data_IF_147166169446
#
_entry.id   IF_147166169446
#
_cell.length_a   1.000
_cell.length_b   1.000
_cell.length_c   1.000
_cell.angle_alpha   90.00
_cell.angle_beta   90.00
_cell.angle_gamma   90.00
#
_symmetry.space_group_name_H-M   'P 1'
#
loop_
_entity.id
_entity.type
_entity.pdbx_description
1 polymer ?
#
# COMPACT_ATOMS: atom_id res chain seq x y z
N UNK A 1 -0.66 4.71 41.80
CA UNK A 1 -0.29 5.32 40.88
C UNK A 1 1.55 4.24 40.16
N UNK A 2 1.58 3.47 39.86
CA UNK A 2 2.82 2.15 39.11
C UNK A 2 1.69 1.99 38.29
N UNK A 3 0.55 1.71 37.51
CA UNK A 3 0.54 1.17 36.07
C UNK A 3 0.96 2.18 34.90
N UNK A 4 0.50 3.18 34.67
CA UNK A 4 0.40 4.07 33.84
C UNK A 4 2.42 4.68 33.25
N UNK A 5 3.04 4.22 33.72
CA UNK A 5 4.33 4.47 33.82
C UNK A 5 5.25 3.60 32.97
N UNK A 6 4.69 1.89 33.49
CA UNK A 6 5.09 1.00 32.36
C UNK A 6 4.43 0.69 30.96
N UNK A 7 3.36 1.33 30.84
CA UNK A 7 2.75 1.62 29.15
C UNK A 7 3.55 2.66 28.85
N UNK A 8 4.01 4.03 29.35
CA UNK A 8 4.54 4.58 28.34
C UNK A 8 6.27 4.13 28.42
N UNK A 9 6.82 3.31 29.10
CA UNK A 9 8.26 2.92 28.87
C UNK A 9 7.96 1.96 27.30
N UNK A 10 6.80 1.11 27.34
CA UNK A 10 7.20 -0.04 26.60
C UNK A 10 6.52 1.10 25.16
N UNK A 11 5.53 2.00 25.26
CA UNK A 11 5.49 2.72 23.94
C UNK A 11 6.36 3.44 23.19
N UNK A 12 7.46 4.05 24.45
CA UNK A 12 8.54 4.17 23.76
C UNK A 12 9.73 3.51 23.28
N UNK A 13 9.70 2.14 23.75
CA UNK A 13 10.68 1.03 23.20
C UNK A 13 10.60 0.63 21.61
N UNK A 14 8.98 0.62 21.67
CA UNK A 14 8.10 0.18 19.81
C UNK A 14 8.46 1.07 19.35
N UNK A 15 8.50 2.54 19.55
CA UNK A 15 8.63 4.13 18.60
C UNK A 15 9.95 4.12 17.67
N UNK A 16 11.00 3.71 18.93
CA UNK A 16 12.65 3.78 18.56
C UNK A 16 13.14 2.53 17.55
N UNK A 17 12.47 1.41 17.62
CA UNK A 17 12.86 0.68 17.33
C UNK A 17 12.02 0.55 15.02
N UNK A 18 10.92 1.38 15.12
CA UNK A 18 10.57 2.00 13.53
C UNK A 18 11.81 2.91 13.20
N UNK A 19 12.11 3.80 13.78
CA UNK A 19 12.89 4.76 13.71
C UNK A 19 13.99 4.09 12.66
N UNK A 20 14.97 2.96 13.63
CA UNK A 20 15.91 2.84 12.95
C UNK A 20 16.46 1.66 12.04
N UNK A 21 15.02 1.63 11.69
CA UNK A 21 14.89 0.41 10.57
C UNK A 21 15.04 1.22 9.30
N UNK A 22 14.50 2.48 9.21
CA UNK A 22 15.19 3.20 7.99
C UNK A 22 16.15 4.32 7.76
N UNK A 23 17.12 4.09 8.98
CA UNK A 23 18.38 4.65 9.01
C UNK A 23 19.96 3.93 9.01
N UNK A 24 19.25 2.43 8.66
CA UNK A 24 20.69 1.34 8.47
C UNK A 24 20.52 0.64 7.94
N UNK A 25 19.76 0.38 5.86
CA UNK A 25 20.34 0.15 4.34
C UNK A 25 20.73 0.34 4.06
N UNK A 26 22.15 0.81 4.58
CA UNK A 26 23.09 0.52 3.64
C UNK A 26 24.26 -0.18 3.93
N UNK A 27 25.09 -1.05 3.56
CA UNK A 27 26.00 -2.04 3.91
C UNK A 27 25.17 -3.72 3.40
N UNK A 28 25.97 -4.09 2.75
CA UNK A 28 26.42 -5.49 2.45
C UNK A 28 25.30 -6.79 2.43
N UNK A 29 25.53 -7.78 1.21
CA UNK A 29 25.99 -8.69 0.87
C UNK A 29 26.03 -9.03 -0.16
N UNK A 30 27.23 -9.29 -0.90
CA UNK A 30 27.57 -9.85 -2.23
C UNK A 30 27.96 -11.88 -1.60
N UNK A 31 27.77 -12.81 -2.13
CA UNK A 31 28.65 -13.93 -2.09
C UNK A 31 27.60 -14.80 -2.68
N UNK A 32 28.45 -15.18 -3.76
CA UNK A 32 28.32 -16.64 -4.85
C UNK A 32 27.22 -17.88 -4.19
N UNK A 33 26.73 -18.66 -5.13
CA UNK A 33 27.54 -19.63 -6.22
C UNK A 33 26.13 -20.28 -7.28
N UNK A 34 26.82 -20.89 -8.33
CA UNK A 34 26.23 -21.25 -8.87
C UNK A 34 25.43 -22.96 -9.17
N UNK A 35 24.52 -23.25 -10.74
CA UNK A 35 24.30 -24.44 -11.32
C UNK A 35 22.88 -24.60 -11.54
N UNK A 36 22.35 -23.96 -12.89
CA UNK A 36 22.19 -24.69 -14.25
C UNK A 36 20.79 -25.70 -13.71
N UNK A 37 20.41 -26.12 -14.42
CA UNK A 37 19.73 -25.80 -15.54
C UNK A 37 17.89 -26.19 -15.90
N UNK A 38 17.17 -25.10 -16.39
CA UNK A 38 16.58 -25.50 -17.81
C UNK A 38 15.56 -24.04 -18.28
N UNK A 39 15.61 -23.47 -19.32
CA UNK A 39 14.96 -22.59 -20.14
C UNK A 39 13.67 -21.44 -20.06
N UNK A 40 13.73 -20.77 -20.48
CA UNK A 40 13.05 -19.08 -19.93
C UNK A 40 11.93 -18.86 -21.70
N UNK A 41 10.65 -18.21 -20.28
CA UNK A 41 9.71 -17.24 -21.15
C UNK A 41 10.53 -16.08 -21.02
N UNK A 42 11.31 -15.84 -22.14
CA UNK A 42 11.98 -13.89 -21.97
C UNK A 42 11.39 -12.69 -21.24
N UNK A 43 12.04 -12.76 -19.84
CA UNK A 43 12.03 -11.94 -19.66
C UNK A 43 13.77 -11.09 -20.11
N UNK A 44 13.26 -9.69 -20.47
CA UNK A 44 14.68 -8.86 -21.17
C UNK A 44 15.53 -8.25 -19.39
N UNK A 45 15.66 -9.44 -19.01
CA UNK A 45 16.92 -8.42 -17.92
C UNK A 45 18.13 -8.04 -18.45
N UNK A 46 18.49 -6.99 -18.65
CA UNK A 46 19.55 -6.41 -19.24
C UNK A 46 20.91 -7.45 -18.18
N UNK A 47 21.88 -7.30 -18.95
CA UNK A 47 23.15 -7.96 -18.00
C UNK A 47 23.89 -7.23 -16.83
N UNK A 48 23.37 -6.53 -16.66
CA UNK A 48 23.80 -5.38 -15.61
C UNK A 48 23.06 -5.90 -14.46
N UNK A 49 22.89 -7.23 -13.35
CA UNK A 49 23.14 -7.30 -11.71
C UNK A 49 21.61 -6.69 -10.76
N UNK A 50 21.30 -6.17 -11.03
CA UNK A 50 20.20 -5.31 -10.51
C UNK A 50 18.36 -5.54 -11.30
N UNK A 51 18.03 -5.44 -10.71
CA UNK A 51 16.82 -5.29 -11.13
C UNK A 51 16.35 -3.88 -11.16
N UNK A 52 16.33 -3.54 -12.37
CA UNK A 52 16.17 -1.81 -12.73
C UNK A 52 14.68 -1.54 -11.77
N UNK A 53 14.35 -0.55 -10.97
CA UNK A 53 13.59 -0.13 -9.99
C UNK A 53 12.35 0.29 -10.78
N UNK A 54 11.68 -0.92 -10.66
CA UNK A 54 10.60 -0.98 -11.75
C UNK A 54 9.52 0.10 -11.52
N UNK A 55 10.37 1.48 -12.62
CA UNK A 55 9.08 2.72 -12.49
C UNK A 55 7.98 2.18 -13.20
N UNK A 56 6.77 2.15 -12.16
CA UNK A 56 5.38 1.38 -12.73
C UNK A 56 4.71 2.63 -11.91
N UNK A 57 4.05 4.01 -12.86
CA UNK A 57 3.25 5.10 -12.62
C UNK A 57 1.75 4.91 -13.67
N UNK A 58 1.60 3.38 -13.75
CA UNK A 58 0.16 3.24 -14.13
C UNK A 58 -1.09 2.97 -13.19
N UNK A 59 -1.98 4.01 -13.26
CA UNK A 59 -2.58 4.83 -12.40
C UNK A 59 -3.82 3.99 -11.98
N UNK A 60 -4.29 2.80 -12.69
CA UNK A 60 -5.27 1.43 -11.98
C UNK A 60 -4.48 0.84 -11.18
N UNK A 61 -2.67 -0.31 -11.78
CA UNK A 61 -2.22 -0.46 -11.03
C UNK A 61 -1.86 -0.47 -9.82
N UNK A 62 -1.35 1.07 -9.46
CA UNK A 62 -0.68 1.64 -8.34
C UNK A 62 -2.04 1.71 -7.45
N UNK A 63 -3.19 1.79 -7.75
CA UNK A 63 -4.48 2.43 -6.99
C UNK A 63 -4.62 0.71 -6.21
N UNK A 64 -4.48 -0.10 -7.28
CA UNK A 64 -4.83 -1.82 -6.63
C UNK A 64 -3.78 -1.99 -5.93
N UNK A 65 -2.76 -1.53 -5.65
CA UNK A 65 -1.40 -1.94 -4.60
C UNK A 65 -1.92 -0.81 -3.47
N UNK A 66 -2.45 0.10 -3.58
CA UNK A 66 -2.49 0.62 -2.09
C UNK A 66 -4.04 -0.02 -1.70
N UNK A 67 -5.31 -0.17 -2.51
CA UNK A 67 -6.27 -1.02 -1.66
C UNK A 67 -5.69 -2.21 -1.40
N UNK A 68 -5.43 -2.97 -1.84
CA UNK A 68 -4.40 -4.05 -1.54
C UNK A 68 -3.67 -4.23 -0.43
N UNK A 69 -2.79 -3.49 -0.48
CA UNK A 69 -2.21 -3.15 0.60
C UNK A 69 -2.67 -2.44 2.36
N UNK A 70 -4.06 -1.68 1.94
CA UNK A 70 -4.88 -1.26 3.02
C UNK A 70 -6.09 -2.47 3.36
N UNK A 71 -6.41 -2.77 2.58
CA UNK A 71 -7.47 -3.75 2.80
C UNK A 71 -7.53 -4.95 2.61
N UNK A 72 -7.98 -5.27 4.15
CA UNK A 72 -7.93 -7.06 4.32
C UNK A 72 -8.98 -8.07 4.57
N UNK A 73 -10.03 -7.15 4.76
CA UNK A 73 -11.24 -7.79 4.72
C UNK A 73 -11.86 -8.60 3.29
N UNK A 74 -12.71 -9.40 2.93
CA UNK A 74 -13.42 -9.93 1.99
C UNK A 74 -14.22 -8.25 1.64
N UNK A 75 -14.95 -7.52 2.24
CA UNK A 75 -15.82 -6.35 2.36
C UNK A 75 -15.02 -5.66 0.43
N UNK A 76 -16.55 -5.60 -0.37
CA UNK A 76 -16.16 -5.07 -1.12
C UNK A 76 -16.47 -3.29 -1.36
N UNK A 77 -17.31 -2.94 -0.69
CA UNK A 77 -17.71 -1.80 -0.16
C UNK A 77 -15.89 -1.20 0.50
N UNK A 78 -15.61 -1.49 1.48
CA UNK A 78 -14.27 -1.01 1.72
C UNK A 78 -13.30 -0.80 0.85
N UNK A 79 -13.12 -1.92 -0.21
CA UNK A 79 -12.10 -1.83 -0.99
C UNK A 79 -12.51 -0.54 -2.05
N UNK A 80 -13.67 -0.35 -2.19
CA UNK A 80 -14.04 0.62 -3.22
C UNK A 80 -13.85 1.86 -2.80
N UNK A 81 -14.21 2.35 -1.11
CA UNK A 81 -14.03 3.28 -0.68
C UNK A 81 -12.26 3.80 -0.58
N UNK A 82 -11.46 2.59 -0.34
CA UNK A 82 -9.99 2.74 -0.47
C UNK A 82 -9.81 3.17 -2.15
N UNK A 83 -10.10 2.44 -2.96
CA UNK A 83 -10.28 2.85 -4.45
C UNK A 83 -9.98 4.66 -4.54
N UNK A 84 -11.57 4.61 -4.60
CA UNK A 84 -11.66 6.04 -4.24
C UNK A 84 -11.15 7.01 -3.71
N UNK A 85 -10.56 6.84 -2.31
CA UNK A 85 -9.56 7.61 -1.88
C UNK A 85 -7.70 7.42 -2.24
N UNK A 86 -7.62 6.47 -2.67
CA UNK A 86 -6.33 6.37 -3.63
C UNK A 86 -6.12 7.12 -5.09
N UNK A 87 -7.37 7.17 -5.47
CA UNK A 87 -7.11 8.17 -6.90
C UNK A 87 -7.63 9.55 -6.88
N UNK A 88 -8.40 9.88 -5.47
CA UNK A 88 -8.22 11.11 -5.07
C UNK A 88 -6.43 11.76 -4.23
N UNK A 89 -6.27 11.04 -3.45
CA UNK A 89 -4.78 11.04 -3.30
C UNK A 89 -4.05 11.64 -4.59
N UNK A 90 -3.87 10.45 -5.64
CA UNK A 90 -3.14 10.78 -7.09
C UNK A 90 -3.82 12.24 -7.73
N UNK A 91 -5.13 12.32 -7.97
CA UNK A 91 -5.40 13.35 -8.20
C UNK A 91 -5.45 14.76 -8.12
N UNK A 92 -4.88 14.63 -5.94
CA UNK A 92 -4.84 15.97 -5.25
C UNK A 92 -2.87 16.38 -5.50
N UNK A 93 -2.05 15.09 -5.66
CA UNK A 93 -0.83 15.04 -6.06
C UNK A 93 -0.63 15.82 -7.51
N UNK A 94 -1.72 15.17 -8.53
CA UNK A 94 -1.56 15.82 -9.86
C UNK A 94 -1.23 14.93 -10.84
N UNK A 95 -0.42 13.83 -10.00
CA UNK A 95 0.13 12.73 -10.67
C UNK A 95 0.37 11.17 -10.35
N UNK A 96 0.08 10.70 -11.00
CA UNK A 96 0.44 8.78 -9.87
C UNK A 96 1.81 8.32 -9.24
N UNK A 97 1.85 8.29 -8.24
CA UNK A 97 3.03 7.96 -7.77
C UNK A 97 3.57 6.64 -8.20
N UNK A 98 4.63 6.57 -8.30
CA UNK A 98 5.67 5.46 -8.83
C UNK A 98 5.21 4.15 -7.76
N UNK A 99 4.73 2.80 -7.67
CA UNK A 99 4.38 2.17 -7.08
C UNK A 99 5.19 0.90 -6.79
N UNK A 100 5.90 0.29 -8.07
CA UNK A 100 6.86 -0.51 -8.47
C UNK A 100 7.65 -1.27 -7.54
N UNK A 101 8.31 -0.46 -6.52
CA UNK A 101 8.61 -0.85 -5.35
C UNK A 101 7.71 -1.58 -4.57
N UNK A 102 6.48 -1.03 -4.45
CA UNK A 102 5.28 -1.45 -3.19
C UNK A 102 4.63 -2.66 -3.75
N UNK A 103 4.69 -2.65 -5.28
CA UNK A 103 3.96 -4.00 -5.79
C UNK A 103 4.97 -5.21 -6.11
N UNK A 104 6.12 -4.85 -6.45
CA UNK A 104 7.19 -5.95 -6.03
C UNK A 104 6.94 -6.42 -4.49
N UNK A 105 6.95 -5.56 -3.45
CA UNK A 105 7.30 -6.25 -1.81
C UNK A 105 5.76 -7.29 -2.20
N UNK A 106 4.79 -6.54 -2.78
CA UNK A 106 3.31 -7.18 -2.70
C UNK A 106 3.08 -8.54 -3.13
N UNK A 107 4.28 -8.47 -4.55
CA UNK A 107 4.52 -9.87 -4.87
C UNK A 107 5.03 -11.14 -4.35
N UNK A 108 6.49 -10.53 -3.62
CA UNK A 108 7.75 -11.21 -2.81
C UNK A 108 6.83 -11.65 -1.66
N UNK A 109 5.84 -11.10 -0.86
CA UNK A 109 5.27 -11.63 0.48
C UNK A 109 4.02 -12.68 0.10
N UNK A 110 3.62 -13.14 -1.31
CA UNK A 110 2.63 -14.33 -1.73
C UNK A 110 1.42 -12.89 -1.93
N UNK A 111 0.95 -13.17 -3.37
CA UNK A 111 -0.51 -12.49 -3.33
C UNK A 111 -1.96 -13.83 -3.41
N UNK A 112 -2.55 -13.47 -2.54
CA UNK A 112 -4.29 -13.96 -2.66
C UNK A 112 -4.45 -13.32 -4.09
N UNK A 113 -4.92 -14.46 -4.76
CA UNK A 113 -5.52 -14.20 -6.21
C UNK A 113 -6.84 -13.21 -6.19
N UNK A 114 -7.89 -13.82 -5.48
CA UNK A 114 -8.95 -12.99 -5.12
C UNK A 114 -9.18 -11.43 -4.77
N UNK A 115 -8.39 -11.39 -3.23
CA UNK A 115 -8.32 -10.17 -3.43
C UNK A 115 -7.71 -9.26 -4.21
N UNK A 116 -6.43 -9.63 -4.70
CA UNK A 116 -5.79 -8.69 -5.61
C UNK A 116 -6.84 -8.86 -6.94
N UNK A 117 -6.95 -9.58 -7.49
CA UNK A 117 -8.83 -9.16 -8.51
C UNK A 117 -9.61 -8.29 -7.79
N UNK A 118 -10.65 -8.49 -6.66
CA UNK A 118 -10.68 -7.22 -6.00
C UNK A 118 -10.40 -6.11 -5.75
N UNK A 119 -9.40 -6.07 -5.69
CA UNK A 119 -8.69 -4.41 -5.65
C UNK A 119 -8.71 -3.97 -6.52
N UNK A 120 -8.45 -4.74 -7.65
CA UNK A 120 -8.32 -3.92 -9.14
C UNK A 120 -9.96 -3.93 -9.87
N UNK A 121 -10.58 -4.41 -9.69
CA UNK A 121 -12.21 -4.90 -9.75
C UNK A 121 -13.01 -3.01 -9.60
N UNK A 122 -12.31 -2.87 -8.26
CA UNK A 122 -12.81 -1.76 -7.32
C UNK A 122 -12.25 -0.80 -7.66
N UNK A 123 -10.93 -0.76 -8.33
CA UNK A 123 -10.62 0.58 -9.01
C UNK A 123 -11.14 0.53 -10.18
N UNK A 124 -11.79 -0.18 -11.07
CA UNK A 124 -12.16 -0.11 -12.53
C UNK A 124 -13.07 0.23 -12.24
N UNK A 125 -14.14 -0.23 -11.04
CA UNK A 125 -15.96 0.65 -11.15
C UNK A 125 -15.97 1.56 -10.64
N UNK A 126 -15.02 2.22 -9.77
CA UNK A 126 -14.57 4.08 -9.26
C UNK A 126 -14.40 4.41 -10.21
N UNK A 127 -13.50 4.32 -11.37
CA UNK A 127 -12.90 5.20 -12.48
C UNK A 127 -14.40 4.93 -14.02
N UNK A 128 -14.72 4.13 -13.61
CA UNK A 128 -15.96 3.73 -14.76
C UNK A 128 -17.20 4.49 -14.29
N UNK A 129 -17.31 4.55 -12.95
CA UNK A 129 -18.49 4.97 -12.38
C UNK A 129 -19.86 4.28 -11.90
N UNK A 130 -19.65 2.83 -12.17
CA UNK A 130 -20.36 1.68 -11.85
C UNK A 130 -20.62 1.70 -10.28
N UNK A 131 -19.61 2.28 -9.72
CA UNK A 131 -19.77 1.91 -8.12
C UNK A 131 -20.16 3.51 -7.47
N UNK A 132 -20.60 3.88 -6.70
CA UNK A 132 -21.07 4.91 -6.00
C UNK A 132 -20.65 4.84 -4.62
N UNK A 133 -19.64 5.73 -3.81
CA UNK A 133 -18.85 5.29 -2.76
C UNK A 133 -19.90 6.15 -1.76
N UNK A 134 -20.29 6.08 -0.35
CA UNK A 134 -21.44 7.35 0.37
C UNK A 134 -20.65 8.42 0.20
N UNK A 135 -21.50 9.88 0.30
CA UNK A 135 -20.95 10.91 0.44
C UNK A 135 -20.00 11.32 1.13
N UNK A 136 -19.88 11.04 2.06
CA UNK A 136 -19.41 11.19 3.79
C UNK A 136 -17.79 10.70 3.23
N UNK A 137 -17.57 9.87 2.59
CA UNK A 137 -16.05 8.92 1.97
C UNK A 137 -15.97 9.61 0.97
N UNK A 138 -16.83 9.83 -0.11
CA UNK A 138 -16.57 10.91 -1.74
C UNK A 138 -15.11 11.58 -1.27
N UNK A 139 -14.84 12.42 -0.24
CA UNK A 139 -14.10 13.23 -0.41
C UNK A 139 -12.15 12.96 0.22
N UNK A 140 -12.05 11.58 1.07
CA UNK A 140 -11.23 11.71 1.32
C UNK A 140 -10.18 10.78 0.45
N UNK A 141 -8.89 11.60 0.96
CA UNK A 141 -7.85 11.24 0.13
C UNK A 141 -6.53 10.09 0.79
N UNK A 142 -6.27 10.08 2.12
CA UNK A 142 -5.59 9.62 3.13
C UNK A 142 -6.87 8.20 3.71
N UNK A 143 -5.81 6.88 3.45
CA UNK A 143 -6.52 5.91 4.76
C UNK A 143 -5.19 5.64 5.59
N UNK A 144 -5.94 5.78 6.85
CA UNK A 144 -5.30 5.48 8.07
C UNK A 144 -6.29 4.10 8.86
N UNK A 145 -4.96 3.67 9.57
CA UNK A 145 -5.52 3.24 10.72
C UNK A 145 -6.52 4.02 11.57
N UNK A 146 -7.86 3.28 11.82
CA UNK A 146 -8.75 4.03 12.51
C UNK A 146 -7.99 4.47 13.95
N UNK A 147 -7.62 3.42 14.67
CA UNK A 147 -6.87 4.14 15.89
C UNK A 147 -5.97 5.80 15.71
N UNK A 148 -5.67 5.72 14.76
CA UNK A 148 -4.89 6.82 14.29
C UNK A 148 -5.48 8.09 13.54
N UNK A 149 -6.75 8.11 13.60
CA UNK A 149 -7.53 9.05 13.01
C UNK A 149 -8.14 9.78 13.69
N UNK A 150 -7.91 10.77 13.97
CA UNK A 150 -8.46 11.99 14.59
C UNK A 150 -10.34 12.93 13.94
N UNK A 151 -9.76 12.85 12.56
CA UNK A 151 -10.91 13.47 11.96
C UNK A 151 -10.91 12.60 10.57
N UNK A 152 -11.66 11.29 10.76
CA UNK A 152 -12.06 10.87 9.62
C UNK A 152 -13.70 10.89 9.14
N UNK A 153 -13.59 11.34 7.97
CA UNK A 153 -14.57 12.02 7.17
C UNK A 153 -16.00 10.19 6.77
N UNK A 154 -15.07 9.29 6.98
CA UNK A 154 -15.29 8.41 7.22
C UNK A 154 -14.75 6.58 8.07
N UNK A 155 -15.36 5.75 8.62
CA UNK A 155 -14.48 4.97 8.99
C UNK A 155 -15.64 3.45 8.70
N UNK A 156 -15.04 2.29 7.87
CA UNK A 156 -15.25 0.99 7.68
C UNK A 156 -14.16 0.44 8.39
N UNK A 157 -14.80 -0.51 8.76
CA UNK A 157 -13.98 -1.58 10.04
C UNK A 157 -12.75 -0.79 10.48
N UNK A 158 -11.40 -1.50 10.31
CA UNK A 158 -10.39 -1.05 11.22
C UNK A 158 -9.82 -0.15 10.17
N UNK A 159 -10.16 0.80 9.19
CA UNK A 159 -9.36 1.72 8.49
C UNK A 159 -10.58 3.31 8.70
N UNK A 160 -9.88 4.22 9.04
CA UNK A 160 -10.03 5.51 8.64
C UNK A 160 -10.14 6.19 7.69
N UNK A 161 -10.97 6.96 6.71
CA UNK A 161 -10.68 7.72 5.46
C UNK A 161 -10.68 9.11 5.61
N UNK A 162 -9.75 9.99 5.54
CA UNK A 162 -9.89 11.24 5.69
C UNK A 162 -9.66 12.41 4.74
N UNK A 163 -10.21 13.64 4.60
CA UNK A 163 -9.88 14.77 3.80
C UNK A 163 -8.27 14.61 3.83
N UNK A 164 -7.17 15.34 2.85
CA UNK A 164 -5.88 16.08 3.17
C UNK A 164 -6.21 17.08 3.74
N UNK A 165 -5.21 17.35 5.10
CA UNK A 165 -4.82 18.61 5.29
C UNK A 165 -4.34 20.00 4.89
N UNK A 166 -5.15 20.39 4.45
CA UNK A 166 -4.49 21.79 4.08
C UNK A 166 -4.28 22.40 5.05
#
# INVERSE_FOLDING_TARGET
>A
MSQQSAFRRSQRRTALAFAAVYGAITVAIVACSPGEAAAPAAAVIDDAGAPATLVLAERRLCAAVVVYGAVRSDAYDQAAVAARTALNGFNELGHTPDCGLALTRTVAAGVDPDRWQRALDAVDAIEDGSYVVPLACSRAAVILPSRAAVRAQCVFGDLAFVESGR
#
